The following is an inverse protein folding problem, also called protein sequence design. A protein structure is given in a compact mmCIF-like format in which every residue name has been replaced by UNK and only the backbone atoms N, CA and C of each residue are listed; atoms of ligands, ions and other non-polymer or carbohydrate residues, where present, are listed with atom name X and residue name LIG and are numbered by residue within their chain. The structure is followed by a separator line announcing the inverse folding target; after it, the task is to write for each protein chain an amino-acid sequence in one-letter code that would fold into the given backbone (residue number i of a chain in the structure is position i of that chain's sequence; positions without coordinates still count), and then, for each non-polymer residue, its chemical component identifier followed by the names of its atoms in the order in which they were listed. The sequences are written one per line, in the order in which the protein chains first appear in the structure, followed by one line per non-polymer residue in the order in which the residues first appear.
data_IF_439827037217
#
_entry.id   IF_439827037217
#
_cell.length_a   1.000
_cell.length_b   1.000
_cell.length_c   1.000
_cell.angle_alpha   90.00
_cell.angle_beta   90.00
_cell.angle_gamma   90.00
#
_symmetry.space_group_name_H-M   'P 1'
#
loop_
_entity.id
_entity.type
_entity.pdbx_description
1 polymer ?
#
# COMPACT_ATOMS: atom_id res chain seq x y z
N UNK A 1 5.30 -5.05 3.93
CA UNK A 1 6.25 -4.75 4.77
C UNK A 1 6.60 -5.71 5.99
N UNK A 2 7.92 -6.59 5.74
CA UNK A 2 8.59 -7.44 6.62
C UNK A 2 9.10 -6.68 7.52
N UNK A 3 9.35 -6.66 8.97
CA UNK A 3 10.34 -6.30 9.84
C UNK A 3 9.59 -6.17 11.71
N UNK A 4 10.11 -5.46 11.99
CA UNK A 4 9.80 -5.06 13.09
C UNK A 4 8.88 -3.84 13.12
N UNK A 5 7.44 -3.96 13.91
CA UNK A 5 6.74 -3.02 13.79
C UNK A 5 6.22 -3.13 15.34
N UNK A 6 5.95 -1.91 16.04
CA UNK A 6 5.23 -1.67 17.77
C UNK A 6 4.16 -1.55 17.37
N UNK A 7 3.08 -2.81 18.03
CA UNK A 7 1.98 -2.87 18.04
C UNK A 7 1.16 -2.46 19.23
N UNK A 8 0.00 -2.49 19.40
CA UNK A 8 -0.78 -2.68 20.43
C UNK A 8 -1.92 -3.82 20.42
N UNK A 9 -1.44 -5.33 21.88
CA UNK A 9 -2.20 -5.86 21.71
C UNK A 9 -2.66 -5.86 23.07
N UNK A 10 -4.13 -6.21 23.11
CA UNK A 10 -4.63 -6.49 24.50
C UNK A 10 -3.97 -7.31 25.28
N UNK A 11 -3.94 -6.84 26.30
CA UNK A 11 -3.34 -7.62 28.08
C UNK A 11 -3.77 -9.02 28.69
N UNK A 12 -3.44 -10.17 28.60
CA UNK A 12 -3.35 -10.91 29.00
C UNK A 12 -3.13 -11.62 30.13
N UNK A 13 -3.72 -12.39 31.37
CA UNK A 13 -3.05 -12.75 32.58
C UNK A 13 -2.68 -14.32 32.08
N UNK A 14 -2.14 -14.99 33.43
CA UNK A 14 -1.16 -15.92 33.06
C UNK A 14 -2.02 -17.11 32.54
N UNK A 15 -3.77 -16.78 32.94
CA UNK A 15 -4.70 -18.05 32.39
C UNK A 15 -5.39 -17.44 31.13
N UNK A 16 -4.61 -16.55 30.37
CA UNK A 16 -4.81 -15.70 28.96
C UNK A 16 -6.27 -15.22 28.73
N UNK A 17 -6.64 -14.63 30.15
CA UNK A 17 -7.65 -14.22 30.14
C UNK A 17 -7.32 -12.49 29.83
N UNK A 18 -8.45 -11.67 29.33
CA UNK A 18 -8.15 -10.56 28.94
C UNK A 18 -8.42 -9.42 30.04
N UNK A 19 -7.33 -8.86 30.09
CA UNK A 19 -7.03 -7.91 31.59
C UNK A 19 -8.12 -6.52 31.01
N UNK A 20 -8.97 -5.98 32.11
CA UNK A 20 -10.40 -4.64 31.59
C UNK A 20 -9.58 -4.12 32.86
N UNK A 21 -9.64 -2.73 32.22
CA UNK A 21 -9.51 -1.46 33.74
C UNK A 21 -10.84 -0.68 33.17
N UNK A 22 -11.40 0.36 33.95
CA UNK A 22 -12.49 1.28 34.52
C UNK A 22 -11.88 2.38 33.71
N UNK A 23 -12.34 3.01 33.16
CA UNK A 23 -12.50 4.35 32.19
C UNK A 23 -12.96 5.25 32.81
N UNK A 24 -12.78 6.44 32.97
CA UNK A 24 -13.48 7.93 33.47
C UNK A 24 -14.90 8.02 33.89
N UNK A 25 -15.44 6.89 32.13
CA UNK A 25 -16.78 6.79 32.12
C UNK A 25 -17.64 6.04 32.56
N UNK A 26 -16.81 5.18 33.59
CA UNK A 26 -17.02 3.96 33.80
C UNK A 26 -17.56 2.72 33.72
N UNK A 27 -16.99 2.81 32.22
CA UNK A 27 -16.80 1.38 31.58
C UNK A 27 -15.82 0.47 30.84
N UNK A 28 -16.01 -0.42 31.24
CA UNK A 28 -14.55 -1.42 31.16
C UNK A 28 -14.06 -1.84 29.59
N UNK A 29 -12.96 -1.62 29.52
CA UNK A 29 -12.33 -1.38 28.35
C UNK A 29 -10.89 -2.10 28.36
N UNK A 30 -10.61 -3.08 27.74
CA UNK A 30 -9.51 -3.69 27.60
C UNK A 30 -7.95 -2.63 28.09
N UNK A 31 -7.42 -3.36 28.90
CA UNK A 31 -5.72 -2.93 29.04
C UNK A 31 -5.22 -3.60 27.57
N UNK A 32 -4.74 -2.64 27.37
CA UNK A 32 -3.73 -2.80 25.83
C UNK A 32 -2.59 -2.96 26.44
N UNK A 33 -1.34 -3.25 25.47
CA UNK A 33 0.44 -3.15 26.08
C UNK A 33 0.85 -3.34 24.64
N UNK A 34 2.10 -2.17 24.50
CA UNK A 34 3.20 -1.94 23.75
C UNK A 34 3.44 -3.18 23.52
N UNK A 35 4.32 -4.00 22.24
CA UNK A 35 4.73 -5.44 22.09
C UNK A 35 5.24 -4.68 20.94
N UNK A 36 6.60 -5.50 20.47
CA UNK A 36 7.00 -5.79 19.53
C UNK A 36 6.84 -7.17 18.48
N UNK A 37 6.23 -6.65 17.22
CA UNK A 37 6.23 -8.11 16.30
C UNK A 37 6.92 -8.50 15.60
N UNK A 38 7.69 -8.95 14.66
CA UNK A 38 8.13 -9.30 13.70
C UNK A 38 7.45 -9.48 12.52
N UNK A 39 7.21 -9.41 11.32
CA UNK A 39 6.74 -10.09 10.63
C UNK A 39 8.14 -10.65 9.19
N UNK A 40 8.17 -11.75 8.74
CA UNK A 40 9.05 -12.32 7.64
C UNK A 40 8.38 -12.79 7.15
N UNK A 41 9.01 -12.69 6.15
CA UNK A 41 8.41 -12.92 4.36
C UNK A 41 8.63 -14.90 4.56
N UNK A 42 9.57 -15.59 5.22
CA UNK A 42 9.93 -16.74 4.94
C UNK A 42 8.79 -17.44 5.54
N UNK A 43 8.48 -16.91 7.05
CA UNK A 43 7.16 -17.85 7.75
C UNK A 43 6.16 -17.40 7.08
N UNK A 44 5.46 -17.60 5.70
CA UNK A 44 4.45 -16.85 5.26
C UNK A 44 3.66 -16.19 5.81
N UNK A 45 4.21 -15.12 6.75
CA UNK A 45 4.01 -14.14 7.12
C UNK A 45 3.00 -13.37 6.23
N UNK A 46 1.73 -12.53 6.07
CA UNK A 46 1.07 -11.82 4.97
C UNK A 46 1.78 -10.26 5.24
N UNK A 47 2.84 -9.86 5.95
CA UNK A 47 3.65 -8.40 6.08
C UNK A 47 2.69 -7.84 6.53
N UNK A 48 2.86 -6.52 6.76
CA UNK A 48 2.36 -5.40 7.20
C UNK A 48 2.18 -4.52 6.04
N UNK A 49 0.73 -3.99 5.93
CA UNK A 49 0.50 -3.16 4.60
C UNK A 49 0.58 -1.77 4.76
N UNK A 50 1.23 -0.76 4.01
CA UNK A 50 2.09 0.23 4.92
C UNK A 50 0.55 1.47 5.01
N UNK A 51 0.89 1.30 6.76
CA UNK A 51 -0.11 2.75 7.22
C UNK A 51 0.65 3.96 7.74
N UNK A 52 0.44 4.64 7.91
CA UNK A 52 1.04 6.17 8.04
C UNK A 52 1.92 5.50 9.40
N UNK A 53 1.23 4.50 10.33
CA UNK A 53 2.45 4.54 11.26
C UNK A 53 3.32 3.78 11.79
N UNK A 54 3.11 2.98 10.32
CA UNK A 54 4.40 2.01 9.85
C UNK A 54 5.06 2.75 9.12
N UNK A 55 4.93 3.33 8.10
CA UNK A 55 5.67 4.40 7.02
C UNK A 55 6.85 5.10 7.74
N UNK A 56 6.32 5.64 8.53
CA UNK A 56 7.41 6.76 9.17
C UNK A 56 7.67 6.94 10.87
N UNK A 57 8.59 6.63 10.97
CA UNK A 57 9.00 6.81 12.72
C UNK A 57 9.33 8.94 12.92
N UNK A 58 9.05 8.58 14.32
CA UNK A 58 9.49 9.91 15.04
C UNK A 58 10.67 10.17 15.58
N UNK A 59 11.38 11.56 14.77
CA UNK A 59 12.94 11.97 15.36
C UNK A 59 13.03 12.73 16.36
N UNK A 60 14.08 13.11 17.01
CA UNK A 60 14.18 14.14 18.04
C UNK A 60 13.91 15.40 17.10
N UNK A 61 12.75 16.25 17.85
CA UNK A 61 12.75 17.29 17.24
C UNK A 61 11.67 17.79 16.05
N UNK A 62 10.73 16.60 16.05
CA UNK A 62 9.81 16.43 15.47
C UNK A 62 9.82 16.22 14.02
N UNK A 63 10.84 16.17 13.74
CA UNK A 63 11.35 15.71 12.32
C UNK A 63 10.49 14.06 11.83
N UNK A 64 10.37 13.97 11.24
CA UNK A 64 10.13 12.05 10.66
C UNK A 64 11.18 11.35 9.69
N UNK A 65 11.26 10.30 9.63
CA UNK A 65 12.43 9.57 8.42
C UNK A 65 11.35 8.39 8.27
N UNK A 66 11.48 7.70 7.38
CA UNK A 66 11.05 6.33 7.02
C UNK A 66 11.37 5.09 8.30
N UNK A 67 10.52 4.32 8.02
CA UNK A 67 10.95 3.12 9.34
C UNK A 67 11.68 2.35 7.84
N UNK A 68 12.60 1.36 9.06
CA UNK A 68 13.41 0.45 7.90
C UNK A 68 12.72 -0.39 6.97
N UNK A 69 11.79 -1.50 7.42
CA UNK A 69 10.71 -1.64 6.79
C UNK A 69 10.24 -0.79 5.39
N UNK A 70 9.99 0.44 5.69
CA UNK A 70 9.17 1.44 4.76
C UNK A 70 10.10 1.45 3.74
N UNK A 71 11.56 1.68 3.66
CA UNK A 71 13.06 2.13 3.43
C UNK A 71 12.85 0.71 2.44
N UNK A 72 13.28 -0.38 2.77
CA UNK A 72 13.34 -1.66 1.66
C UNK A 72 11.83 -1.92 1.24
N UNK A 73 11.21 -1.25 1.24
CA UNK A 73 10.00 -1.76 0.36
C UNK A 73 9.45 -0.34 -0.64
N UNK A 74 10.34 0.70 -0.20
CA UNK A 74 10.43 1.38 -1.51
C UNK A 74 11.47 1.40 -2.30
N UNK A 75 12.73 0.80 -2.18
CA UNK A 75 14.12 0.40 -2.85
C UNK A 75 13.30 -0.80 -3.35
N UNK A 76 12.45 -1.65 -3.10
CA UNK A 76 12.08 -2.63 -3.75
C UNK A 76 11.27 -2.09 -4.80
N UNK A 77 10.26 -1.53 -4.90
CA UNK A 77 9.32 -0.78 -5.80
C UNK A 77 9.95 0.27 -6.45
N UNK A 78 11.21 0.78 -6.23
CA UNK A 78 12.13 2.03 -7.49
C UNK A 78 12.85 0.75 -8.34
N UNK A 79 13.17 -0.89 -7.55
CA UNK A 79 13.72 -1.80 -8.71
C UNK A 79 12.69 -1.77 -9.43
N UNK A 80 11.27 -2.33 -9.17
CA UNK A 80 10.50 -3.04 -9.98
C UNK A 80 10.49 -1.75 -10.85
N UNK A 81 9.92 -0.32 -10.71
CA UNK A 81 9.28 1.03 -11.42
C UNK A 81 10.86 0.54 -12.40
N UNK A 82 11.84 0.68 -12.30
CA UNK A 82 13.12 0.75 -13.28
C UNK A 82 13.13 -0.20 -14.30
N UNK A 83 12.58 -1.38 -13.82
CA UNK A 83 12.27 -2.51 -14.64
C UNK A 83 11.49 -2.35 -15.57
N UNK A 84 10.23 -2.04 -15.25
CA UNK A 84 8.83 -1.77 -15.65
C UNK A 84 9.61 -0.27 -16.81
N UNK A 85 9.87 0.79 -16.40
CA UNK A 85 10.48 1.59 -17.33
C UNK A 85 11.03 1.16 -18.30
N UNK A 86 12.23 0.59 -18.22
CA UNK A 86 12.66 -0.42 -19.47
C UNK A 86 12.34 -1.20 -20.02
N UNK A 87 11.39 -1.93 -19.51
CA UNK A 87 11.00 -3.20 -20.56
C UNK A 87 9.73 -1.95 -21.25
N UNK A 88 9.30 -1.16 -20.91
CA UNK A 88 8.32 -0.81 -21.93
C UNK A 88 8.52 0.48 -22.61
N UNK A 89 9.95 0.75 -22.34
CA UNK A 89 10.89 2.18 -23.16
C UNK A 89 10.23 3.21 -22.94
N UNK A 90 9.93 3.38 -21.25
CA UNK A 90 9.44 4.61 -20.54
C UNK A 90 10.36 5.77 -20.18
N UNK A 91 10.45 6.71 -21.08
CA UNK A 91 11.48 7.81 -20.39
C UNK A 91 10.99 8.37 -19.50
N UNK A 92 11.38 8.93 -18.41
CA UNK A 92 10.96 9.56 -17.51
C UNK A 92 10.80 11.19 -17.67
N UNK A 93 9.26 11.46 -17.61
CA UNK A 93 8.74 12.28 -18.07
C UNK A 93 9.57 13.69 -17.52
N UNK A 94 9.52 15.40 -17.68
CA UNK A 94 9.95 16.22 -17.18
C UNK A 94 8.55 16.95 -17.63
N UNK A 95 8.30 17.63 -16.63
CA UNK A 95 6.85 18.61 -16.21
C UNK A 95 5.51 18.23 -17.04
N UNK A 96 5.40 17.00 -17.39
CA UNK A 96 4.60 16.22 -17.89
C UNK A 96 3.34 15.50 -17.16
N UNK A 97 2.21 15.61 -16.86
CA UNK A 97 1.48 14.72 -16.32
C UNK A 97 1.37 13.69 -16.62
N UNK A 98 0.96 12.76 -15.42
CA UNK A 98 1.35 11.41 -15.70
C UNK A 98 -0.23 10.45 -14.49
N UNK A 99 -1.16 9.42 -15.29
CA UNK A 99 -1.85 9.06 -14.44
C UNK A 99 -1.10 7.75 -13.83
N UNK A 100 -1.23 7.89 -12.70
CA UNK A 100 -1.07 6.44 -11.65
C UNK A 100 -2.45 5.68 -10.80
N UNK A 101 -2.54 4.62 -11.87
CA UNK A 101 -3.92 3.98 -11.72
C UNK A 101 -3.62 2.93 -10.65
N UNK A 102 -4.11 2.89 -9.18
CA UNK A 102 -3.82 1.66 -8.41
C UNK A 102 -5.21 0.38 -7.78
N UNK A 103 -5.14 -0.20 -8.32
CA UNK A 103 -5.45 -1.54 -7.62
C UNK A 103 -5.41 -2.23 -6.45
N UNK A 104 -5.94 -2.32 -5.41
CA UNK A 104 -4.97 -2.86 -4.37
C UNK A 104 -5.85 -4.20 -4.24
N UNK A 105 -5.16 -5.50 -3.59
CA UNK A 105 -5.58 -6.79 -3.50
C UNK A 105 -4.87 -6.88 -1.89
N UNK A 106 -5.97 -6.67 -1.10
CA UNK A 106 -5.16 -7.03 0.05
C UNK A 106 -4.96 -8.27 0.66
N UNK A 107 -4.83 -8.88 2.02
CA UNK A 107 -4.65 -10.07 2.35
C UNK A 107 -5.95 -10.71 2.73
N UNK A 108 -6.67 -11.43 2.51
CA UNK A 108 -7.55 -12.07 2.70
C UNK A 108 -7.45 -12.37 4.65
N UNK A 109 -7.73 -10.96 5.05
CA UNK A 109 -8.16 -10.85 6.54
C UNK A 109 -9.15 -9.89 6.69
N UNK A 110 -9.85 -10.25 7.95
CA UNK A 110 -11.15 -9.71 7.73
C UNK A 110 -10.75 -7.78 8.53
N UNK A 111 -9.48 -7.13 8.11
CA UNK A 111 -9.17 -5.99 8.52
C UNK A 111 -9.51 -5.15 7.25
N UNK A 112 -10.17 -3.65 7.82
CA UNK A 112 -10.46 -2.79 6.60
C UNK A 112 -9.26 -1.86 6.23
N UNK A 113 -8.73 -1.86 5.17
CA UNK A 113 -7.35 -0.86 5.01
C UNK A 113 -7.69 0.53 4.01
N UNK A 114 -7.08 1.02 4.03
CA UNK A 114 -7.00 2.70 3.57
C UNK A 114 -6.33 2.42 2.13
N UNK A 115 -6.09 2.14 1.11
CA UNK A 115 -5.59 2.40 -0.24
C UNK A 115 -5.05 3.41 -0.35
N UNK A 116 -5.10 4.81 0.22
CA UNK A 116 -4.77 6.14 0.13
C UNK A 116 -3.09 6.05 0.56
N UNK A 117 -2.76 5.18 1.31
CA UNK A 117 -1.65 5.10 2.29
C UNK A 117 -0.55 4.44 1.70
N UNK A 118 -1.46 3.62 0.50
CA UNK A 118 0.09 2.96 -0.21
C UNK A 118 0.26 4.12 -1.36
N UNK A 119 -0.29 5.04 -1.46
CA UNK A 119 0.20 6.26 -2.21
C UNK A 119 1.48 7.17 -1.64
N UNK A 120 1.33 7.01 -0.29
CA UNK A 120 2.33 7.81 -0.01
C UNK A 120 4.02 7.75 -0.22
N UNK A 121 4.05 6.21 -0.26
CA UNK A 121 5.33 5.50 -0.48
C UNK A 121 5.45 5.01 -1.64
N UNK A 122 4.72 4.71 -2.27
CA UNK A 122 4.63 4.76 -3.94
C UNK A 122 4.76 5.51 -4.76
N UNK A 123 4.40 6.67 -4.14
CA UNK A 123 4.36 8.03 -5.10
C UNK A 123 6.10 8.55 -5.17
N UNK A 124 6.59 8.37 -3.38
CA UNK A 124 7.98 8.26 -3.36
C UNK A 124 9.11 7.67 -4.21
N UNK A 125 8.63 6.79 -3.99
CA UNK A 125 9.49 5.56 -5.22
C UNK A 125 9.57 5.73 -6.52
N UNK A 126 8.25 6.25 -7.16
CA UNK A 126 8.16 6.57 -8.51
C UNK A 126 8.85 7.87 -9.20
N UNK A 127 8.83 8.35 -8.06
CA UNK A 127 9.24 9.95 -8.70
C UNK A 127 11.31 9.56 -8.53
N UNK A 128 11.28 10.32 -9.99
CA UNK A 128 12.86 10.46 -9.93
C UNK A 128 13.10 9.29 -10.87
N UNK A 129 11.98 8.22 -11.58
CA UNK A 129 11.70 7.33 -12.20
C UNK A 129 10.72 7.13 -13.58
N UNK A 130 9.74 7.37 -12.92
CA UNK A 130 8.34 7.80 -13.57
C UNK A 130 8.39 8.99 -14.36
N UNK A 131 8.40 10.56 -12.96
CA UNK A 131 8.14 11.32 -13.07
C UNK A 131 9.43 12.26 -12.29
N UNK A 132 9.32 13.53 -12.83
CA UNK A 132 10.66 13.77 -12.30
C UNK A 132 10.40 15.10 -11.15
N UNK A 133 8.92 15.19 -11.06
CA UNK A 133 8.56 15.84 -9.41
C UNK A 133 6.87 15.17 -9.26
N UNK A 134 6.78 14.84 -7.96
CA UNK A 134 5.31 14.27 -8.02
C UNK A 134 3.96 15.10 -7.82
N UNK A 135 3.92 16.33 -7.71
CA UNK A 135 3.27 17.28 -8.27
C UNK A 135 2.67 17.56 -10.04
N UNK A 136 3.42 16.64 -10.60
CA UNK A 136 2.97 16.18 -12.00
C UNK A 136 2.02 14.83 -12.25
N UNK A 137 2.02 14.23 -10.93
CA UNK A 137 1.47 12.53 -10.72
C UNK A 137 0.04 13.01 -10.31
N UNK A 138 -0.37 11.83 -10.98
CA UNK A 138 -2.02 11.82 -10.95
C UNK A 138 -2.69 11.00 -10.33
N UNK A 139 -2.44 10.31 -8.63
CA UNK A 139 -3.14 8.95 -8.19
C UNK A 139 -4.32 8.80 -8.30
N UNK A 140 -4.87 7.30 -9.16
CA UNK A 140 -5.90 7.41 -8.79
C UNK A 140 -6.64 5.76 -8.04
N UNK A 141 -7.26 5.57 -7.50
CA UNK A 141 -7.54 4.39 -6.70
C UNK A 141 -8.79 3.86 -7.55
N UNK A 142 -8.24 2.59 -8.35
CA UNK A 142 -9.02 2.37 -9.63
C UNK A 142 -10.08 1.25 -9.05
N UNK A 143 -9.76 0.40 -7.99
CA UNK A 143 -10.91 -0.93 -7.04
C UNK A 143 -9.96 -1.00 -5.92
N UNK A 144 -10.25 -1.91 -5.16
CA UNK A 144 -9.78 -2.43 -4.08
C UNK A 144 -10.21 -4.32 -3.87
N UNK A 145 -9.80 -5.33 -3.82
CA UNK A 145 -10.39 -6.30 -3.35
C UNK A 145 -9.10 -7.10 -2.45
N UNK A 146 -9.52 -8.65 -1.91
CA UNK A 146 -8.74 -9.28 -1.24
C UNK A 146 -8.49 -10.21 -1.75
N UNK A 147 -7.28 -10.82 -2.07
CA UNK A 147 -6.72 -11.86 -2.41
C UNK A 147 -6.76 -13.43 -2.19
N UNK A 148 -6.88 -14.27 -2.94
CA UNK A 148 -7.49 -15.85 -2.19
C UNK A 148 -6.54 -16.38 -1.35
N UNK A 149 -6.97 -16.73 -0.37
CA UNK A 149 -6.00 -17.91 0.57
C UNK A 149 -4.96 -18.56 -0.29
N UNK A 150 -3.82 -18.26 0.53
CA UNK A 150 -2.52 -18.65 0.33
C UNK A 150 -1.67 -17.98 -1.12
N UNK A 151 -2.25 -16.54 -1.51
CA UNK A 151 -2.12 -15.62 -2.39
C UNK A 151 -1.13 -14.62 -1.97
N UNK A 152 -0.48 -14.18 -2.15
CA UNK A 152 0.71 -12.76 -1.58
C UNK A 152 -0.16 -11.72 -2.17
N UNK A 153 -0.27 -10.87 -1.08
CA UNK A 153 -0.89 -9.30 -1.20
C UNK A 153 -0.15 -8.66 -2.53
N UNK A 154 -0.51 -8.04 -3.48
CA UNK A 154 -0.28 -7.07 -4.55
C UNK A 154 -0.64 -5.46 -4.49
N UNK A 155 -0.41 -5.13 -5.31
CA UNK A 155 -1.09 -3.67 -6.25
C UNK A 155 -0.62 -3.59 -7.67
N UNK A 156 -1.92 -3.84 -8.19
CA UNK A 156 -1.34 -3.52 -9.97
C UNK A 156 -1.77 -2.46 -10.27
N UNK A 157 -0.73 -1.91 -10.63
CA UNK A 157 -0.53 -0.38 -11.36
C UNK A 157 -0.51 -0.31 -12.53
N UNK A 158 -1.51 0.65 -13.15
CA UNK A 158 -1.17 1.26 -14.87
C UNK A 158 -0.83 2.55 -14.48
N UNK A 159 0.23 3.24 -15.60
CA UNK A 159 0.80 4.20 -15.60
C UNK A 159 0.82 4.62 -17.44
N UNK A 160 0.25 5.85 -17.49
CA UNK A 160 0.33 6.30 -18.43
C UNK A 160 0.18 7.66 -18.86
N UNK A 161 0.73 8.37 -19.94
CA UNK A 161 0.93 9.73 -19.59
C UNK A 161 -0.63 10.67 -19.91
N UNK A 162 -0.85 11.28 -19.09
CA UNK A 162 -2.09 12.01 -18.90
C UNK A 162 -2.83 12.35 -20.68
N UNK A 163 -2.33 12.88 -21.67
CA UNK A 163 -2.21 13.16 -23.13
C UNK A 163 -2.79 11.86 -23.37
N UNK A 164 -2.56 10.56 -23.17
CA UNK A 164 -3.30 9.37 -23.91
C UNK A 164 -4.27 8.70 -23.15
N UNK A 165 -4.35 9.57 -21.95
CA UNK A 165 -5.63 8.92 -21.16
C UNK A 165 -7.57 8.48 -22.00
N UNK A 166 -7.14 9.23 -23.09
CA UNK A 166 -8.61 9.25 -24.07
C UNK A 166 -8.47 7.79 -24.67
N UNK A 167 -7.14 7.45 -25.18
CA UNK A 167 -7.21 6.12 -25.85
C UNK A 167 -7.14 4.84 -25.05
N UNK A 168 -6.59 5.26 -24.30
CA UNK A 168 -6.60 4.16 -22.82
C UNK A 168 -7.69 4.12 -22.18
N UNK A 169 -8.84 4.95 -22.51
CA UNK A 169 -9.82 4.76 -21.98
C UNK A 169 -10.96 3.86 -23.09
N UNK A 170 -10.81 4.42 -24.25
CA UNK A 170 -11.46 4.22 -25.46
C UNK A 170 -10.90 2.73 -25.53
N UNK A 171 -9.71 1.85 -25.61
CA UNK A 171 -9.28 0.90 -25.31
C UNK A 171 -10.21 -0.28 -24.52
N UNK A 172 -10.37 0.60 -23.50
CA UNK A 172 -10.83 -0.07 -22.17
C UNK A 172 -11.91 -0.22 -22.60
N UNK A 173 -12.99 0.92 -22.85
CA UNK A 173 -14.63 0.52 -23.37
C UNK A 173 -14.79 -0.47 -24.32
N UNK A 174 -13.16 -1.11 -25.22
CA UNK A 174 -13.71 -2.20 -26.28
C UNK A 174 -13.53 -3.07 -25.76
N UNK A 175 -12.56 -3.43 -24.64
CA UNK A 175 -12.50 -4.77 -24.22
C UNK A 175 -13.62 -5.02 -23.56
N UNK A 176 -14.22 -4.46 -22.74
CA UNK A 176 -15.15 -4.29 -21.88
C UNK A 176 -16.31 -4.75 -22.49
N UNK A 177 -16.35 -4.41 -23.61
CA UNK A 177 -17.80 -4.23 -24.78
C UNK A 177 -17.51 -5.75 -25.23
N UNK A 178 -16.43 -6.26 -25.39
CA UNK A 178 -16.02 -7.59 -25.82
C UNK A 178 -15.96 -8.96 -25.18
N UNK A 179 -16.53 -8.04 -23.59
CA UNK A 179 -16.86 -9.44 -22.68
C UNK A 179 -18.32 -9.24 -22.37
N UNK A 180 -19.14 -8.64 -22.85
CA UNK A 180 -20.24 -8.93 -22.95
C UNK A 180 -21.05 -9.88 -24.15
N UNK A 181 -21.28 -11.05 -23.87
CA UNK A 181 -21.28 -11.66 -24.95
C UNK A 181 -22.80 -10.83 -25.75
N UNK A 182 -23.36 -10.92 -27.34
CA UNK A 182 -23.99 -9.95 -28.17
C UNK A 182 -24.97 -11.13 -28.01
N UNK A 183 -25.68 -10.90 -26.51
CA UNK A 183 -26.94 -12.06 -26.47
C UNK A 183 -28.40 -11.49 -27.66
N UNK A 184 -28.55 -12.51 -29.15
CA UNK A 184 -29.71 -12.51 -29.82
C UNK A 184 -29.99 -13.50 -29.74
#
# INVERSE_FOLDING_TARGET
MYGKFRAERVKKDENGNTIYKINKKGEKVPVKEKVWIEHKEENGDPGVYPSVNHIYVNMAKGRKRLSKPAEELKEKWEALAMMWAKDNNWEMTKKEKVIIELTAYFPNDNKVRDTNNAFKLLMDALEGIIYDNDHYALPRVMDFQRVKDGEKPYFKINIYKKEDEYEVLQQRYRQGSDAIPADG
#
